data_IF_566631690088
#
_entry.id   IF_566631690088
#
_cell.length_a   1.000
_cell.length_b   1.000
_cell.length_c   1.000
_cell.angle_alpha   90.00
_cell.angle_beta   90.00
_cell.angle_gamma   90.00
#
_symmetry.space_group_name_H-M   'P 1'
#
loop_
_entity.id
_entity.type
_entity.pdbx_description
1 polymer ?
#
# COMPACT_ATOMS: atom_id res chain seq x y z
N UNK A 1 -28.70 3.72 -7.17
CA UNK A 1 -27.90 3.53 -7.09
C UNK A 1 -27.95 2.46 -5.69
N UNK A 2 -27.41 1.21 -6.04
CA UNK A 2 -27.45 0.12 -4.67
C UNK A 2 -26.19 0.91 -3.59
N UNK A 3 -26.50 1.01 -2.93
CA UNK A 3 -25.04 1.57 -1.54
C UNK A 3 -24.23 0.57 -1.17
N UNK A 4 -23.06 1.38 -1.77
CA UNK A 4 -21.92 0.13 -2.14
C UNK A 4 -21.60 -0.26 -0.60
N UNK A 5 -21.16 -1.41 -0.13
CA UNK A 5 -20.93 -2.23 1.02
C UNK A 5 -19.67 -1.89 1.68
N UNK A 6 -18.73 -1.38 1.18
CA UNK A 6 -17.18 -0.97 1.16
C UNK A 6 -16.69 -0.10 0.89
N UNK A 7 -16.09 0.78 1.76
CA UNK A 7 -15.35 2.11 1.21
C UNK A 7 -14.04 1.76 0.34
N UNK A 8 -13.43 0.98 0.95
CA UNK A 8 -12.19 0.22 0.34
C UNK A 8 -12.36 -0.28 0.24
N UNK A 9 -11.95 -1.67 -1.01
CA UNK A 9 -11.44 -2.99 -1.49
C UNK A 9 -10.17 -3.20 -1.37
N UNK A 10 -8.90 -4.03 -1.12
CA UNK A 10 -7.76 -3.79 -1.72
C UNK A 10 -7.50 -5.64 -2.19
N UNK A 11 -6.48 -5.66 -3.24
CA UNK A 11 -6.11 -6.99 -3.29
C UNK A 11 -4.15 -6.81 -3.69
N UNK A 12 -3.86 -7.39 -2.63
CA UNK A 12 -2.47 -7.91 -2.64
C UNK A 12 -1.82 -9.19 -1.55
N UNK A 13 -0.55 -9.08 -1.59
CA UNK A 13 0.19 -9.52 -0.43
C UNK A 13 -0.26 -9.76 1.05
N UNK A 14 -0.24 -10.36 1.61
CA UNK A 14 -0.60 -10.08 3.15
C UNK A 14 0.69 -11.60 3.63
N UNK A 15 1.57 -10.97 4.52
CA UNK A 15 2.74 -11.79 4.78
C UNK A 15 3.35 -11.35 5.92
N UNK A 16 3.81 -12.39 6.80
CA UNK A 16 4.77 -11.75 8.08
C UNK A 16 6.39 -11.59 7.54
N UNK A 17 6.69 -10.29 8.41
CA UNK A 17 7.83 -9.41 8.26
C UNK A 17 8.44 -10.05 9.27
N UNK A 18 9.63 -10.83 9.28
CA UNK A 18 10.74 -11.10 10.29
C UNK A 18 11.62 -9.66 10.74
N UNK A 19 11.41 -9.27 11.39
CA UNK A 19 12.31 -7.82 11.95
C UNK A 19 13.03 -8.76 13.30
N UNK A 20 14.79 -8.39 12.80
CA UNK A 20 15.51 -8.53 14.21
C UNK A 20 15.09 -7.54 15.39
N UNK A 21 15.28 -7.75 16.23
CA UNK A 21 14.92 -6.77 17.55
C UNK A 21 15.77 -7.26 18.48
N UNK A 22 16.49 -8.38 18.71
CA UNK A 22 17.48 -8.48 19.85
C UNK A 22 18.42 -9.49 19.35
N UNK A 23 19.47 -9.87 20.49
CA UNK A 23 20.33 -11.26 20.39
C UNK A 23 19.47 -12.27 21.49
N UNK A 24 19.79 -13.03 21.19
CA UNK A 24 19.64 -14.41 22.48
C UNK A 24 20.63 -14.51 23.46
N UNK A 25 20.72 -14.85 24.65
CA UNK A 25 21.90 -15.32 25.46
C UNK A 25 23.00 -15.91 25.08
N UNK A 26 22.54 -16.36 24.20
CA UNK A 26 23.83 -17.21 23.05
C UNK A 26 24.71 -16.80 21.98
N UNK A 27 23.64 -15.23 21.45
CA UNK A 27 24.20 -14.60 20.78
C UNK A 27 23.35 -14.80 19.20
N UNK A 28 22.19 -15.47 19.11
CA UNK A 28 21.41 -15.80 18.27
C UNK A 28 20.53 -14.38 18.23
N UNK A 29 20.48 -14.06 16.44
CA UNK A 29 19.23 -13.09 16.46
C UNK A 29 18.08 -13.96 16.70
N UNK A 30 17.63 -13.05 17.30
CA UNK A 30 16.14 -12.97 17.99
C UNK A 30 15.09 -11.92 16.95
N UNK A 31 13.58 -12.65 16.12
CA UNK A 31 13.42 -11.94 14.93
C UNK A 31 11.67 -12.11 15.42
N UNK A 32 11.34 -11.11 15.45
CA UNK A 32 9.85 -10.70 15.69
C UNK A 32 8.83 -11.18 14.49
N UNK A 33 7.73 -11.40 14.45
CA UNK A 33 7.13 -12.06 13.90
C UNK A 33 6.09 -11.37 12.87
N UNK A 34 6.37 -10.11 12.30
CA UNK A 34 4.94 -8.81 11.96
C UNK A 34 4.03 -9.06 11.14
N UNK A 35 3.20 -9.02 11.22
CA UNK A 35 1.74 -9.17 10.20
C UNK A 35 2.13 -8.02 9.24
N UNK A 36 2.58 -7.67 7.68
CA UNK A 36 2.26 -7.28 7.07
C UNK A 36 1.82 -7.21 5.32
N UNK A 37 1.83 -6.37 4.65
CA UNK A 37 1.45 -6.41 2.99
C UNK A 37 0.86 -4.93 3.11
N UNK A 38 1.40 -4.51 2.05
CA UNK A 38 1.19 -3.13 1.54
C UNK A 38 -0.23 -2.52 1.55
N UNK A 39 -1.27 -3.69 0.85
CA UNK A 39 -2.76 -3.07 0.88
C UNK A 39 -3.08 -3.53 2.04
N UNK A 40 -3.04 -4.36 2.86
CA UNK A 40 -3.39 -4.52 4.23
C UNK A 40 -3.43 -3.61 4.69
N UNK A 41 -2.16 -3.22 5.17
CA UNK A 41 -1.16 -1.81 5.85
C UNK A 41 -2.26 -0.26 5.67
N UNK A 42 -2.71 -0.72 4.00
CA UNK A 42 -3.27 0.79 3.86
C UNK A 42 -5.21 0.24 4.44
N UNK A 43 -5.65 -0.88 4.14
CA UNK A 43 -7.01 -0.83 4.91
C UNK A 43 -6.77 -0.61 6.71
N UNK A 44 -5.74 -1.46 6.87
CA UNK A 44 -5.69 -1.08 8.59
C UNK A 44 -6.01 0.20 9.22
N UNK A 45 -5.06 1.31 8.50
CA UNK A 45 -4.89 2.86 8.26
C UNK A 45 -6.43 3.41 8.30
N UNK A 46 -7.32 3.03 7.26
CA UNK A 46 -8.44 3.24 6.93
C UNK A 46 -9.37 2.63 7.79
N UNK A 47 -9.55 1.58 8.54
CA UNK A 47 -9.71 1.23 9.89
C UNK A 47 -9.96 2.25 11.21
N UNK A 48 -8.96 2.57 11.25
CA UNK A 48 -8.49 3.96 12.29
C UNK A 48 -9.29 5.08 11.61
N UNK A 49 -9.69 5.07 10.73
CA UNK A 49 -10.36 6.66 9.96
C UNK A 49 -11.54 5.94 10.05
N UNK A 50 -12.11 4.70 10.60
CA UNK A 50 -13.93 4.50 10.45
C UNK A 50 -14.41 4.53 9.23
N UNK A 51 -13.31 3.90 7.88
CA UNK A 51 -13.88 3.22 6.96
C UNK A 51 -13.95 1.94 7.10
N UNK A 52 -15.10 1.57 6.24
CA UNK A 52 -15.25 -0.26 5.68
C UNK A 52 -14.66 -0.50 4.59
N UNK A 53 -13.78 -1.20 5.17
CA UNK A 53 -12.50 -2.25 4.18
C UNK A 53 -12.64 -3.31 4.18
N UNK A 54 -12.17 -4.32 2.87
CA UNK A 54 -12.47 -5.53 2.77
C UNK A 54 -10.99 -6.01 2.20
N UNK A 55 -10.47 -7.44 2.38
CA UNK A 55 -9.36 -7.53 1.87
C UNK A 55 -9.35 -8.88 0.75
N UNK A 56 -8.80 -8.84 0.41
CA UNK A 56 -8.41 -10.48 -1.08
C UNK A 56 -7.28 -10.51 -1.15
N UNK A 57 -7.12 -11.90 -0.73
CA UNK A 57 -5.57 -12.31 -1.56
C UNK A 57 -5.11 -13.55 -0.76
N UNK A 58 -4.39 -14.42 -0.66
CA UNK A 58 -4.71 -15.76 -0.35
C UNK A 58 -3.28 -15.79 0.93
N UNK A 59 -3.16 -16.87 1.78
CA UNK A 59 -2.39 -16.82 2.61
C UNK A 59 -2.35 -18.38 3.09
N UNK A 60 -1.40 -19.22 3.57
CA UNK A 60 -1.20 -20.66 3.34
C UNK A 60 -2.00 -21.24 4.82
N UNK A 61 -1.77 -22.76 3.76
CA UNK A 61 -2.72 -23.38 5.28
C UNK A 61 -1.49 -23.64 6.83
N UNK A 62 -1.30 -22.83 7.28
CA UNK A 62 0.04 -22.83 8.32
C UNK A 62 -0.96 -21.68 9.78
N UNK A 63 0.30 -21.64 10.19
CA UNK A 63 0.19 -20.56 11.78
C UNK A 63 0.41 -19.26 11.34
N UNK A 64 1.37 -18.81 10.44
CA UNK A 64 1.35 -17.77 9.53
C UNK A 64 -0.19 -17.14 9.16
N UNK A 65 -0.65 -17.93 8.35
CA UNK A 65 -2.11 -17.54 8.09
C UNK A 65 -2.99 -17.42 8.64
N UNK A 66 -3.32 -18.00 9.80
CA UNK A 66 -3.81 -17.96 10.81
C UNK A 66 -3.65 -16.79 11.47
N UNK A 67 -2.68 -16.48 11.73
CA UNK A 67 -2.25 -15.45 12.26
C UNK A 67 -2.57 -14.28 11.76
N UNK A 68 -2.18 -14.18 10.10
CA UNK A 68 -2.37 -13.04 9.66
C UNK A 68 -4.06 -12.99 9.46
N UNK A 69 -4.76 -13.86 8.95
CA UNK A 69 -6.60 -13.59 9.01
C UNK A 69 -7.14 -13.03 10.34
N UNK A 70 -6.84 -13.64 11.30
CA UNK A 70 -6.96 -13.05 12.82
C UNK A 70 -6.51 -11.31 12.80
N UNK A 71 -5.40 -11.15 12.58
CA UNK A 71 -5.29 -9.96 12.72
C UNK A 71 -5.58 -8.54 11.62
N UNK A 72 -6.37 -9.59 11.08
CA UNK A 72 -6.96 -9.09 9.70
C UNK A 72 -8.47 -8.34 10.28
N UNK A 73 -8.46 -9.64 10.72
CA UNK A 73 -9.86 -9.25 11.39
C UNK A 73 -10.24 -8.47 12.63
N UNK A 74 -9.38 -8.19 13.25
CA UNK A 74 -9.19 -7.92 14.60
C UNK A 74 -8.77 -6.18 14.64
N UNK A 75 -8.30 -6.00 13.40
CA UNK A 75 -8.08 -4.56 13.37
C UNK A 75 -9.44 -4.43 11.95
N UNK A 76 -10.76 -4.97 12.29
CA UNK A 76 -12.05 -4.70 11.39
C UNK A 76 -11.53 -4.62 9.72
N UNK A 77 -10.86 -5.36 9.23
CA UNK A 77 -10.98 -5.55 7.62
C UNK A 77 -11.68 -6.77 7.28
N UNK A 78 -13.07 -6.60 6.24
CA UNK A 78 -13.36 -7.83 6.42
C UNK A 78 -12.54 -8.57 5.60
N UNK A 79 -12.22 -10.20 6.21
CA UNK A 79 -11.75 -11.10 5.66
C UNK A 79 -12.35 -12.30 4.24
N UNK A 80 -13.65 -11.85 4.33
CA UNK A 80 -14.13 -13.09 3.41
C UNK A 80 -13.46 -13.05 1.89
N UNK A 81 -12.75 -12.29 1.37
CA UNK A 81 -12.27 -12.24 0.17
C UNK A 81 -10.31 -12.54 0.48
N UNK A 82 -10.27 -13.40 1.93
CA UNK A 82 -9.07 -13.85 2.25
C UNK A 82 -9.04 -15.34 2.42
N UNK A 83 -8.25 -15.98 0.90
CA UNK A 83 -8.34 -17.61 1.07
C UNK A 83 -7.22 -18.15 1.36
N UNK A 84 -7.21 -19.86 1.64
CA UNK A 84 -6.22 -20.06 2.40
C UNK A 84 -5.90 -21.11 1.43
N UNK A 85 -4.33 -21.43 0.97
CA UNK A 85 -4.13 -21.80 -0.34
C UNK A 85 -3.58 -23.46 0.63
N UNK A 86 -3.82 -24.73 0.05
CA UNK A 86 -3.92 -25.70 0.73
C UNK A 86 -2.50 -26.08 1.15
N UNK A 87 -1.21 -26.10 0.14
CA UNK A 87 -0.39 -26.68 -0.07
C UNK A 87 0.94 -25.67 -0.18
N UNK A 88 0.43 -24.85 -0.95
CA UNK A 88 1.77 -23.50 -0.73
C UNK A 88 1.77 -22.54 0.71
N UNK A 89 2.98 -22.21 1.44
CA UNK A 89 2.93 -22.03 2.28
C UNK A 89 2.59 -20.01 2.68
N UNK A 90 2.41 -19.41 3.50
CA UNK A 90 2.33 -18.33 4.03
C UNK A 90 3.72 -17.72 3.29
N UNK A 91 3.90 -16.69 2.76
CA UNK A 91 4.68 -15.93 2.23
C UNK A 91 5.96 -15.10 3.52
N UNK A 92 6.84 -15.14 3.55
CA UNK A 92 7.51 -14.60 5.10
C UNK A 92 8.95 -13.67 4.06
N UNK A 93 8.74 -12.39 4.81
CA UNK A 93 9.99 -11.73 4.33
C UNK A 93 11.17 -11.73 5.96
N UNK A 94 12.03 -11.77 5.47
CA UNK A 94 13.25 -11.44 6.68
C UNK A 94 13.98 -10.39 6.21
N UNK A 95 13.81 -8.95 6.86
CA UNK A 95 14.10 -7.95 7.08
C UNK A 95 15.67 -7.97 7.85
N UNK A 96 16.69 -7.52 7.06
CA UNK A 96 18.47 -7.64 7.43
C UNK A 96 18.24 -5.65 7.52
N UNK A 97 18.66 -5.11 8.97
CA UNK A 97 19.67 -4.13 9.31
C UNK A 97 21.05 -4.40 9.26
N UNK A 98 21.48 -3.81 8.38
CA UNK A 98 23.09 -3.49 8.13
C UNK A 98 23.04 -2.69 9.60
N UNK A 99 24.82 -2.16 9.70
CA UNK A 99 25.42 -1.50 11.20
C UNK A 99 24.89 -0.04 10.78
N UNK A 100 24.91 0.40 9.23
CA UNK A 100 24.63 1.39 8.86
C UNK A 100 23.26 2.44 8.63
N UNK A 101 22.47 0.88 9.30
CA UNK A 101 21.02 0.82 9.28
C UNK A 101 20.15 0.95 7.48
N UNK A 102 20.98 0.61 6.85
CA UNK A 102 20.15 -0.13 5.57
C UNK A 102 19.99 -1.31 5.88
N UNK A 103 18.48 -1.51 5.12
CA UNK A 103 17.68 -2.63 5.46
C UNK A 103 17.85 -3.53 3.62
N UNK A 104 17.76 -4.50 4.13
CA UNK A 104 17.81 -5.47 3.04
C UNK A 104 17.09 -6.63 3.23
N UNK A 105 16.02 -7.36 2.31
CA UNK A 105 15.04 -8.38 2.12
C UNK A 105 15.09 -9.66 1.41
N UNK A 106 15.28 -10.52 2.52
CA UNK A 106 15.13 -11.92 2.16
C UNK A 106 14.26 -12.21 1.85
N UNK A 107 13.35 -12.73 0.41
CA UNK A 107 11.81 -12.77 0.55
C UNK A 107 11.85 -14.82 0.41
N UNK A 108 11.08 -15.80 1.09
CA UNK A 108 11.06 -16.37 1.44
C UNK A 108 9.59 -16.52 0.18
N UNK A 109 9.26 -16.68 -0.65
CA UNK A 109 8.72 -16.28 -2.07
C UNK A 109 8.59 -17.02 -2.73
N UNK A 110 9.24 -18.26 -2.86
CA UNK A 110 9.32 -18.99 -4.54
C UNK A 110 8.56 -20.92 -4.56
N UNK A 111 7.04 -20.97 -4.30
CA UNK A 111 6.27 -19.60 -4.50
C UNK A 111 5.79 -19.55 -3.20
N UNK A 112 5.05 -18.25 -3.03
CA UNK A 112 4.26 -18.03 -1.71
C UNK A 112 2.78 -17.95 -1.84
N UNK A 113 2.16 -18.21 -1.18
CA UNK A 113 0.72 -18.67 -0.89
C UNK A 113 -0.13 -17.49 -1.40
N UNK A 114 0.19 -16.25 -1.65
CA UNK A 114 -0.33 -14.75 -2.10
C UNK A 114 -0.09 -14.97 -3.54
N UNK A 115 1.19 -15.72 -4.29
CA UNK A 115 1.15 -15.81 -5.81
C UNK A 115 -0.06 -16.73 -6.23
N UNK A 116 -0.72 -17.29 -5.17
CA UNK A 116 -1.06 -18.52 -6.13
C UNK A 116 -3.08 -18.50 -5.96
N UNK A 117 -3.50 -17.15 -5.77
CA UNK A 117 -4.49 -16.19 -5.84
C UNK A 117 -5.02 -16.64 -7.26
N UNK A 118 -6.30 -17.27 -7.81
CA UNK A 118 -6.65 -17.01 -9.28
C UNK A 118 -7.89 -16.61 -9.62
N UNK A 119 -8.25 -16.35 -11.10
CA UNK A 119 -9.08 -15.51 -11.35
C UNK A 119 -10.31 -16.20 -11.22
N UNK A 120 -11.00 -16.95 -11.05
CA UNK A 120 -12.04 -17.94 -10.81
C UNK A 120 -12.24 -18.07 -9.18
N UNK A 121 -11.12 -17.66 -7.99
CA UNK A 121 -11.49 -17.66 -6.95
C UNK A 121 -11.86 -15.85 -6.38
N UNK A 122 -12.09 -15.05 -7.42
CA UNK A 122 -12.10 -13.86 -6.85
C UNK A 122 -13.75 -13.54 -6.45
N UNK A 123 -13.74 -13.54 -5.33
CA UNK A 123 -15.11 -12.51 -4.25
C UNK A 123 -15.35 -11.61 -5.51
N UNK A 124 -16.60 -12.10 -6.40
CA UNK A 124 -17.15 -10.58 -7.26
C UNK A 124 -17.96 -9.74 -6.74
N UNK A 125 -19.08 -10.55 -5.30
CA UNK A 125 -19.41 -10.04 -4.50
C UNK A 125 -19.02 -8.65 -3.71
N UNK A 126 -17.95 -9.19 -3.80
CA UNK A 126 -16.78 -8.09 -2.68
C UNK A 126 -16.36 -7.07 -3.59
N UNK A 127 -16.23 -7.02 -5.31
CA UNK A 127 -15.34 -6.31 -6.24
C UNK A 127 -16.35 -5.66 -6.50
N UNK A 128 -17.48 -5.74 -6.83
CA UNK A 128 -19.21 -5.17 -7.17
C UNK A 128 -19.48 -4.43 -5.87
N UNK A 129 -19.14 -4.11 -4.97
CA UNK A 129 -19.43 -3.19 -3.93
C UNK A 129 -18.75 -2.87 -3.36
N UNK A 130 -17.41 -2.51 -3.84
CA UNK A 130 -16.04 -1.51 -3.76
C UNK A 130 -16.47 0.37 -4.01
N UNK A 131 -16.58 1.19 -3.46
CA UNK A 131 -16.36 2.37 -3.99
C UNK A 131 -15.32 2.89 -4.50
N UNK A 132 -14.03 2.41 -3.88
CA UNK A 132 -12.71 2.20 -4.48
C UNK A 132 -11.91 0.95 -4.12
N UNK A 133 -11.30 0.20 -5.30
CA UNK A 133 -10.12 -0.72 -5.53
C UNK A 133 -9.14 -0.20 -5.14
N UNK A 134 -8.11 -0.68 -4.31
CA UNK A 134 -6.85 -0.29 -3.90
C UNK A 134 -5.64 -1.61 -5.13
N UNK A 135 -4.84 -2.21 -5.17
CA UNK A 135 -3.89 -2.60 -5.47
C UNK A 135 -2.40 -1.97 -5.58
N UNK A 136 -1.37 -3.08 -5.94
CA UNK A 136 0.33 -2.71 -6.10
C UNK A 136 0.48 -4.17 -7.09
N UNK A 137 2.06 -3.83 -7.24
CA UNK A 137 2.63 -4.42 -8.26
C UNK A 137 2.85 -6.05 -7.66
N UNK A 138 3.03 -6.32 -6.40
CA UNK A 138 3.29 -7.73 -6.21
C UNK A 138 2.68 -8.66 -5.90
N UNK A 139 0.92 -8.37 -6.33
CA UNK A 139 0.02 -9.13 -6.84
C UNK A 139 0.05 -9.18 -8.42
N UNK A 140 1.55 -8.31 -9.20
CA UNK A 140 1.13 -8.73 -10.20
C UNK A 140 2.96 -9.33 -10.97
N UNK A 141 3.90 -9.99 -10.06
CA UNK A 141 4.59 -10.76 -10.36
C UNK A 141 5.42 -11.82 -10.35
N UNK A 142 3.76 -12.55 -10.82
CA UNK A 142 3.90 -14.16 -11.14
C UNK A 142 2.43 -14.07 -12.06
N UNK A 143 2.59 -14.66 -13.00
CA UNK A 143 1.36 -14.75 -14.13
C UNK A 143 -0.27 -15.20 -13.59
N UNK A 144 0.01 -15.93 -12.91
CA UNK A 144 -1.66 -16.25 -12.19
C UNK A 144 -2.21 -15.54 -12.03
N UNK A 145 -1.71 -14.66 -10.46
CA UNK A 145 -2.07 -13.79 -9.56
C UNK A 145 -2.07 -12.35 -10.28
N UNK A 146 -1.24 -12.22 -11.25
CA UNK A 146 -1.30 -10.73 -12.49
C UNK A 146 -2.55 -10.92 -13.00
N UNK A 147 -3.16 -11.81 -13.95
CA UNK A 147 -4.27 -12.14 -14.38
C UNK A 147 -5.15 -11.88 -13.66
N UNK A 148 -5.63 -12.43 -12.12
CA UNK A 148 -6.62 -12.52 -11.12
C UNK A 148 -6.43 -10.88 -10.91
N UNK A 149 -5.52 -10.29 -10.50
CA UNK A 149 -5.43 -8.73 -10.22
C UNK A 149 -5.96 -8.00 -11.43
N UNK A 150 -5.43 -8.03 -12.72
CA UNK A 150 -5.67 -7.16 -13.72
C UNK A 150 -7.34 -7.45 -13.93
N UNK A 151 -7.89 -8.82 -13.92
CA UNK A 151 -9.38 -9.16 -13.59
C UNK A 151 -10.03 -8.42 -12.90
N UNK A 152 -9.50 -8.47 -11.65
CA UNK A 152 -10.18 -7.49 -10.00
C UNK A 152 -10.63 -6.25 -10.69
N UNK A 153 -9.18 -5.49 -11.08
CA UNK A 153 -9.04 -4.59 -11.39
C UNK A 153 -10.44 -4.00 -12.38
N UNK A 154 -10.57 -4.85 -13.86
CA UNK A 154 -11.16 -4.73 -14.21
C UNK A 154 -12.59 -4.79 -14.40
N UNK A 155 -12.96 -5.63 -13.45
CA UNK A 155 -14.11 -5.90 -12.78
C UNK A 155 -14.65 -4.86 -11.87
N UNK A 156 -14.22 -4.79 -10.86
CA UNK A 156 -14.28 -2.94 -10.12
C UNK A 156 -14.28 -1.76 -10.77
N UNK A 157 -13.81 -1.53 -11.72
CA UNK A 157 -13.98 -0.59 -12.59
C UNK A 157 -15.04 -0.36 -13.34
N UNK A 158 -15.63 -1.42 -14.22
CA UNK A 158 -16.81 -2.12 -14.72
C UNK A 158 -18.05 -1.47 -13.97
N UNK A 159 -17.76 -2.04 -12.04
CA UNK A 159 -19.25 -1.64 -11.55
C UNK A 159 -18.84 -0.13 -10.78
N UNK A 160 -18.03 0.51 -11.36
CA UNK A 160 -18.02 1.84 -11.20
C UNK A 160 -17.12 2.22 -9.75
N UNK A 161 -16.33 1.71 -9.62
CA UNK A 161 -15.16 1.83 -8.54
C UNK A 161 -13.66 3.25 -8.93
N UNK A 162 -13.95 3.92 -7.65
CA UNK A 162 -12.48 4.28 -8.42
C UNK A 162 -11.43 3.33 -8.68
N UNK A 163 -10.18 3.28 -8.81
CA UNK A 163 -8.73 2.52 -8.99
C UNK A 163 -8.16 3.80 -8.28
N UNK A 164 -7.72 2.77 -6.88
CA UNK A 164 -6.05 3.33 -6.73
C UNK A 164 -4.94 2.35 -6.82
N UNK A 165 -4.17 2.83 -7.08
CA UNK A 165 -2.68 2.78 -7.16
C UNK A 165 -1.42 3.08 -6.47
N UNK A 166 -0.59 2.04 -6.24
CA UNK A 166 0.57 2.12 -5.42
C UNK A 166 1.46 1.11 -5.95
N UNK A 167 2.23 1.61 -6.77
CA UNK A 167 3.29 0.29 -7.51
C UNK A 167 4.19 -0.09 -6.22
N UNK A 168 5.04 0.49 -4.94
CA UNK A 168 5.57 -0.32 -3.95
C UNK A 168 6.50 -1.55 -4.53
N UNK A 169 7.09 -0.78 -5.38
CA UNK A 169 8.03 -1.48 -6.15
C UNK A 169 9.47 -2.50 -5.56
N UNK A 170 9.25 -3.59 -5.57
CA UNK A 170 10.27 -4.57 -4.85
C UNK A 170 11.34 -5.21 -5.34
N UNK A 171 11.81 -4.84 -6.75
CA UNK A 171 13.11 -5.34 -7.42
C UNK A 171 13.41 -6.51 -7.61
N UNK A 172 13.66 -7.11 -5.68
CA UNK A 172 14.03 -8.81 -6.24
C UNK A 172 13.21 -9.73 -6.05
N UNK A 173 11.41 -9.34 -6.57
CA UNK A 173 10.68 -10.00 -6.66
C UNK A 173 10.53 -9.77 -7.67
N UNK A 174 10.83 -9.69 -9.03
CA UNK A 174 10.54 -9.04 -10.37
C UNK A 174 11.56 -10.29 -11.22
N UNK A 175 11.42 -11.13 -12.31
CA UNK A 175 12.16 -11.67 -13.12
C UNK A 175 13.13 -10.97 -13.94
N UNK A 176 12.51 -10.04 -14.50
CA UNK A 176 13.29 -8.64 -15.08
C UNK A 176 12.62 -7.36 -14.70
N UNK A 177 13.98 -6.16 -14.62
CA UNK A 177 13.22 -5.16 -14.42
C UNK A 177 11.86 -4.66 -15.76
N UNK A 178 12.08 -5.11 -16.91
CA UNK A 178 11.01 -4.62 -18.23
C UNK A 178 10.08 -5.43 -17.75
N UNK A 179 9.83 -6.49 -17.41
CA UNK A 179 8.11 -6.89 -16.84
C UNK A 179 7.80 -6.23 -15.80
N UNK A 180 8.72 -5.81 -14.81
CA UNK A 180 8.53 -4.69 -13.88
C UNK A 180 7.32 -3.43 -14.17
N UNK A 181 8.09 -2.93 -15.20
CA UNK A 181 8.14 -1.34 -15.91
C UNK A 181 6.73 -1.76 -16.71
N UNK A 182 6.65 -2.63 -17.44
CA UNK A 182 5.41 -3.04 -18.23
C UNK A 182 4.07 -3.31 -17.13
N UNK A 183 4.21 -3.55 -16.04
CA UNK A 183 3.34 -4.06 -15.10
C UNK A 183 2.85 -2.59 -14.59
N UNK A 184 3.66 -1.79 -14.08
CA UNK A 184 3.54 -0.43 -13.05
C UNK A 184 2.94 0.56 -14.73
N UNK A 185 3.21 0.27 -16.21
CA UNK A 185 2.44 0.96 -16.96
C UNK A 185 1.31 0.32 -17.03
N UNK A 186 1.36 -0.61 -17.02
CA UNK A 186 -0.62 -0.85 -16.94
C UNK A 186 -0.83 -0.61 -15.69
N UNK A 187 -0.85 -0.50 -14.92
CA UNK A 187 -1.14 -0.28 -13.22
C UNK A 187 -1.47 1.84 -13.23
N UNK A 188 -0.75 2.12 -13.95
CA UNK A 188 -0.96 3.76 -13.85
C UNK A 188 -1.76 4.37 -14.88
N UNK A 189 -1.70 3.35 -16.59
CA UNK A 189 -2.79 3.32 -17.52
C UNK A 189 -4.50 3.01 -16.62
N UNK A 190 -4.60 2.41 -15.52
CA UNK A 190 -6.17 1.99 -15.10
C UNK A 190 -6.22 3.20 -14.12
N UNK A 191 -5.49 3.10 -13.17
CA UNK A 191 -6.14 3.83 -11.75
C UNK A 191 -6.11 5.60 -12.33
N UNK A 192 -7.12 6.02 -11.27
CA UNK A 192 -7.54 7.13 -11.12
C UNK A 192 -6.58 8.31 -10.18
N UNK A 193 -6.63 7.41 -8.89
CA UNK A 193 -5.48 7.60 -7.78
C UNK A 193 -4.38 6.75 -7.58
N UNK A 194 -3.43 7.71 -7.83
CA UNK A 194 -1.93 7.40 -7.72
C UNK A 194 -1.19 7.86 -6.31
N UNK A 195 -0.66 7.08 -5.25
CA UNK A 195 0.91 7.06 -5.16
C UNK A 195 1.21 6.96 -5.35
N UNK A 196 3.14 7.23 -5.28
CA UNK A 196 4.21 6.73 -6.14
C UNK A 196 5.46 7.88 -5.33
N UNK A 197 6.61 6.79 -5.10
CA UNK A 197 7.50 7.33 -4.63
C UNK A 197 8.54 7.82 -5.73
N UNK A 198 9.33 9.03 -4.73
CA UNK A 198 10.01 9.83 -5.54
C UNK A 198 11.22 8.81 -6.57
N UNK A 199 12.20 7.88 -6.21
CA UNK A 199 13.06 6.70 -6.20
C UNK A 199 11.55 6.16 -7.36
N UNK A 200 10.61 5.38 -7.56
CA UNK A 200 9.70 4.75 -8.31
C UNK A 200 9.32 5.61 -9.49
N UNK A 201 9.03 7.21 -9.67
CA UNK A 201 9.00 7.99 -11.09
C UNK A 201 10.80 7.69 -11.25
N UNK A 202 11.67 7.72 -10.90
CA UNK A 202 12.85 7.80 -11.51
C UNK A 202 13.04 6.23 -12.10
N UNK A 203 12.81 5.18 -11.94
CA UNK A 203 12.82 4.05 -12.47
C UNK A 203 11.73 3.73 -13.23
N UNK A 204 10.72 4.95 -13.17
CA UNK A 204 9.71 4.26 -14.37
C UNK A 204 10.44 5.13 -15.93
N UNK A 205 10.63 7.05 -15.42
CA UNK A 205 10.98 7.43 -16.34
C UNK A 205 12.22 7.37 -16.62
N UNK A 206 13.18 6.95 -16.39
CA UNK A 206 14.57 7.39 -16.55
C UNK A 206 15.28 8.80 -16.36
N UNK A 207 14.46 9.40 -15.50
CA UNK A 207 14.47 11.16 -15.50
C UNK A 207 15.26 11.18 -13.99
N UNK A 208 16.42 11.71 -13.18
CA UNK A 208 16.98 11.74 -12.14
C UNK A 208 16.63 12.90 -11.75
N UNK A 209 16.01 13.99 -12.79
CA UNK A 209 15.37 15.18 -11.76
C UNK A 209 13.66 14.76 -11.66
N UNK A 210 13.45 15.19 -10.65
CA UNK A 210 12.24 15.07 -10.44
C UNK A 210 11.04 15.56 -10.84
N UNK A 211 10.84 17.18 -10.82
CA UNK A 211 9.65 17.87 -11.64
C UNK A 211 9.57 17.19 -12.93
N UNK A 212 10.81 17.05 -13.94
CA UNK A 212 10.59 16.51 -15.35
C UNK A 212 10.15 14.89 -15.36
N UNK A 213 10.51 14.30 -14.33
CA UNK A 213 10.18 12.89 -14.22
C UNK A 213 8.84 13.07 -14.05
N UNK A 214 8.16 13.47 -12.87
CA UNK A 214 6.73 13.56 -12.37
C UNK A 214 5.72 14.42 -13.73
N UNK A 215 6.71 15.17 -14.85
CA UNK A 215 5.50 16.36 -15.50
C UNK A 215 5.90 15.17 -16.83
N UNK A 216 6.99 14.26 -17.28
CA UNK A 216 6.46 12.85 -18.00
C UNK A 216 5.38 11.85 -17.35
N UNK A 217 5.76 11.58 -16.74
CA UNK A 217 4.77 9.97 -15.81
C UNK A 217 3.18 10.99 -15.83
N UNK A 218 2.64 12.01 -15.29
CA UNK A 218 1.56 12.77 -15.56
C UNK A 218 1.21 12.96 -16.94
N UNK A 219 2.26 12.97 -17.61
CA UNK A 219 1.71 13.61 -18.92
C UNK A 219 1.35 12.18 -19.79
N UNK A 220 2.36 11.27 -19.69
CA UNK A 220 1.98 10.35 -20.39
C UNK A 220 0.29 9.39 -20.00
N UNK A 221 -0.07 9.82 -18.29
CA UNK A 221 -0.79 9.23 -17.69
C UNK A 221 -2.00 10.05 -17.40
N UNK A 222 -2.64 10.71 -18.15
CA UNK A 222 -3.81 11.57 -18.36
C UNK A 222 -4.89 10.97 -17.36
N UNK A 223 -5.06 9.88 -17.56
CA UNK A 223 -6.35 9.20 -16.82
C UNK A 223 -6.38 9.43 -15.23
N UNK A 224 -4.86 9.98 -14.61
CA UNK A 224 -4.56 9.77 -13.10
C UNK A 224 -5.35 11.35 -12.46
N UNK A 225 -6.10 10.94 -11.78
CA UNK A 225 -6.73 12.31 -11.06
C UNK A 225 -6.72 12.90 -10.58
N UNK A 226 -6.19 12.30 -9.64
CA UNK A 226 -4.78 12.51 -8.09
C UNK A 226 -4.02 11.85 -8.23
N UNK A 227 -2.68 12.50 -8.55
CA UNK A 227 -1.36 11.94 -8.46
C UNK A 227 -0.99 12.77 -6.90
N UNK A 228 -0.60 11.76 -6.42
CA UNK A 228 0.23 12.26 -5.10
C UNK A 228 1.63 11.34 -4.99
N UNK A 229 2.92 12.28 -5.06
CA UNK A 229 4.31 11.69 -5.30
C UNK A 229 4.72 11.85 -3.53
N UNK A 230 5.28 10.74 -2.89
CA UNK A 230 6.29 10.67 -1.81
C UNK A 230 7.89 10.80 -1.59
N UNK A 231 8.31 11.62 -0.78
CA UNK A 231 9.64 11.55 -1.23
C UNK A 231 10.42 11.82 0.24
N UNK A 232 10.37 10.22 0.86
CA UNK A 232 10.46 10.15 1.94
C UNK A 232 10.51 10.95 3.09
N UNK A 233 11.64 11.78 3.69
CA UNK A 233 11.93 12.55 4.95
C UNK A 233 11.72 13.97 4.44
N UNK A 234 11.58 14.47 2.92
CA UNK A 234 11.41 15.39 2.64
C UNK A 234 9.99 15.99 2.37
N UNK A 235 9.02 15.28 2.20
CA UNK A 235 7.35 15.30 2.43
C UNK A 235 6.87 14.81 1.24
N UNK A 236 5.65 15.49 0.83
CA UNK A 236 4.98 14.58 -0.22
C UNK A 236 4.43 15.93 -1.11
N UNK A 237 4.01 15.46 -2.56
CA UNK A 237 3.38 16.37 -3.86
C UNK A 237 2.20 16.33 -3.91
N UNK A 238 1.28 16.41 -4.51
CA UNK A 238 0.27 16.39 -4.84
C UNK A 238 0.01 17.18 -6.38
N UNK A 239 -0.17 16.33 -7.83
CA UNK A 239 -0.53 17.57 -8.67
C UNK A 239 -1.94 17.51 -9.10
N UNK A 240 -2.95 18.04 -9.22
CA UNK A 240 -4.36 18.20 -9.16
C UNK A 240 -4.55 19.33 -10.11
N UNK A 241 -5.32 19.39 -10.90
CA UNK A 241 -6.18 20.77 -11.28
C UNK A 241 -5.49 21.78 -11.57
N UNK A 242 -4.42 21.15 -12.07
CA UNK A 242 -3.10 22.76 -12.65
C UNK A 242 -2.29 22.67 -11.79
N UNK A 243 -2.06 22.37 -10.28
CA UNK A 243 -1.82 22.92 -9.26
C UNK A 243 -0.15 21.83 -8.49
N UNK A 244 0.72 22.05 -7.97
CA UNK A 244 1.47 21.52 -7.90
C UNK A 244 1.65 21.84 -6.18
N UNK A 245 1.44 21.02 -5.41
CA UNK A 245 1.46 21.32 -3.87
C UNK A 245 2.52 20.88 -2.73
N UNK A 246 3.70 21.37 -2.28
CA UNK A 246 4.08 20.75 -1.41
C UNK A 246 3.70 20.83 -0.03
N UNK A 247 4.46 19.36 0.76
CA UNK A 247 4.50 19.92 2.04
C UNK A 247 5.49 18.85 2.68
N UNK A 248 6.14 20.01 3.80
CA UNK A 248 7.29 18.79 4.12
C UNK A 248 6.65 18.06 5.03
N UNK A 249 7.46 16.75 5.58
CA UNK A 249 7.41 15.95 6.16
C UNK A 249 7.70 16.19 8.04
N UNK A 250 6.89 15.76 8.74
CA UNK A 250 7.26 15.80 9.93
C UNK A 250 8.34 15.26 10.70
N UNK A 251 9.04 16.09 11.21
CA UNK A 251 10.38 15.68 12.23
C UNK A 251 10.93 15.76 13.54
N UNK A 252 10.22 15.70 14.10
CA UNK A 252 10.02 15.47 15.91
C UNK A 252 10.64 14.33 16.36
N UNK A 253 11.34 13.46 15.65
CA UNK A 253 12.40 12.76 16.36
C UNK A 253 11.79 11.15 16.56
N UNK A 254 12.25 10.26 17.07
CA UNK A 254 11.41 9.18 17.42
C UNK A 254 11.60 7.89 16.59
N UNK A 255 11.85 8.43 15.23
CA UNK A 255 11.67 7.28 13.99
C UNK A 255 12.41 5.93 14.55
N UNK A 256 11.80 5.31 14.76
CA UNK A 256 12.10 3.52 14.66
C UNK A 256 11.94 2.85 13.56
N UNK A 257 11.21 2.74 12.89
CA UNK A 257 11.22 1.52 11.21
C UNK A 257 10.23 2.65 10.67
N UNK A 258 10.41 2.48 9.19
CA UNK A 258 9.67 3.36 7.93
C UNK A 258 8.75 2.10 7.40
N UNK A 259 8.52 1.01 7.97
CA UNK A 259 7.59 -0.14 6.97
C UNK A 259 6.22 0.61 7.65
N UNK A 260 5.26 0.82 6.44
CA UNK A 260 3.99 1.48 6.68
C UNK A 260 3.87 2.26 6.51
N UNK A 261 4.64 3.22 6.29
CA UNK A 261 4.91 4.36 6.22
C UNK A 261 4.04 5.47 4.64
N UNK A 262 4.58 4.49 3.85
CA UNK A 262 4.12 4.95 2.20
C UNK A 262 2.66 4.29 2.59
N UNK A 263 2.26 3.10 2.94
CA UNK A 263 0.95 2.94 2.92
C UNK A 263 -0.26 3.66 3.65
N UNK A 264 0.06 4.30 5.18
CA UNK A 264 -0.59 5.25 6.03
C UNK A 264 -0.69 6.13 5.21
N UNK A 265 0.52 6.86 4.61
CA UNK A 265 -0.09 7.81 3.62
C UNK A 265 -1.02 7.32 2.57
N UNK A 266 -0.98 7.11 1.92
CA UNK A 266 -1.98 6.44 0.88
C UNK A 266 -2.95 6.17 1.38
N UNK A 267 -3.70 5.20 2.61
CA UNK A 267 -4.93 5.39 3.18
C UNK A 267 -5.24 6.61 3.43
N UNK A 268 -5.06 7.72 3.81
CA UNK A 268 -4.97 9.46 4.45
C UNK A 268 -5.50 10.04 3.15
N UNK A 269 -4.97 9.52 1.87
CA UNK A 269 -5.32 10.26 0.50
C UNK A 269 -6.74 9.56 0.55
N UNK A 270 -6.69 8.29 0.43
CA UNK A 270 -7.83 7.02 -0.12
C UNK A 270 -8.91 8.21 0.92
N UNK A 271 -8.77 7.95 1.77
CA UNK A 271 -10.02 8.82 3.16
C UNK A 271 -10.55 10.16 2.85
N UNK A 272 -9.17 10.85 2.82
CA UNK A 272 -9.99 12.15 1.80
C UNK A 272 -10.61 12.60 0.43
N UNK A 273 -9.88 11.17 -0.42
CA UNK A 273 -10.64 11.23 -1.94
C UNK A 273 -12.22 10.71 -2.01
N UNK A 274 -12.71 10.00 -0.53
CA UNK A 274 -13.70 9.59 -0.08
C UNK A 274 -15.20 10.28 0.57
N UNK A 275 -14.04 11.24 1.83
CA UNK A 275 -14.95 12.49 2.08
C UNK A 275 -15.46 13.98 0.77
N UNK A 276 -14.17 14.13 0.13
CA UNK A 276 -14.22 15.20 -0.91
C UNK A 276 -14.57 14.91 -2.63
N UNK A 277 -14.29 13.75 -2.76
CA UNK A 277 -14.15 13.63 -4.50
C UNK A 277 -12.84 13.66 -4.93
N UNK A 278 -12.58 13.56 -5.93
CA UNK A 278 -11.64 13.81 -6.80
C UNK A 278 -11.56 15.44 -7.22
N UNK A 279 -12.53 15.96 -7.32
CA UNK A 279 -13.22 17.21 -8.65
C UNK A 279 -13.03 18.78 -7.89
N UNK A 280 -12.80 19.41 -8.33
CA UNK A 280 -12.56 20.99 -7.31
C UNK A 280 -11.66 20.69 -6.52
N UNK A 281 -10.85 20.38 -6.62
CA UNK A 281 -9.60 20.50 -5.96
C UNK A 281 -8.86 22.02 -6.16
N UNK A 282 -8.93 22.46 -4.90
CA UNK A 282 -8.01 23.43 -4.38
C UNK A 282 -6.04 22.87 -4.14
N UNK A 283 -5.34 24.24 -4.47
CA UNK A 283 -4.03 24.05 -3.38
C UNK A 283 -4.81 23.99 -2.02
N UNK A 284 -5.18 24.76 -1.50
CA UNK A 284 -5.83 24.68 -0.03
C UNK A 284 -6.16 23.39 0.42
N UNK A 285 -6.96 22.85 -0.32
CA UNK A 285 -7.37 21.57 -0.05
C UNK A 285 -6.35 20.50 0.13
N UNK A 286 -5.80 20.66 -0.95
CA UNK A 286 -4.67 19.64 -1.23
C UNK A 286 -3.58 19.35 -0.59
N UNK A 287 -3.20 21.09 0.05
CA UNK A 287 -2.26 20.84 1.37
C UNK A 287 -2.88 20.46 2.76
N UNK A 288 -4.25 20.37 2.71
CA UNK A 288 -4.76 20.05 3.72
C UNK A 288 -4.58 18.38 4.12
N UNK A 289 -4.65 17.75 2.57
CA UNK A 289 -4.96 16.32 2.78
C UNK A 289 -2.85 15.45 2.88
N UNK A 290 -1.97 16.42 2.58
CA UNK A 290 -1.13 16.17 2.26
C UNK A 290 -0.33 16.42 3.73
N UNK A 291 -1.05 17.43 4.27
CA UNK A 291 0.02 17.34 5.63
C UNK A 291 -0.89 16.61 6.84
N UNK A 292 -2.07 15.90 6.88
CA UNK A 292 -2.84 15.13 7.43
C UNK A 292 -2.35 13.55 7.31
N UNK A 293 -1.71 13.44 6.25
CA UNK A 293 -0.87 12.16 4.82
C UNK A 293 0.17 11.96 5.66
N UNK A 294 1.08 13.26 5.83
CA UNK A 294 2.11 13.30 5.96
C UNK A 294 2.23 13.36 7.49
N UNK A 295 0.97 13.49 8.55
CA UNK A 295 1.02 13.55 9.99
C UNK A 295 0.80 11.94 10.46
N UNK A 296 -0.02 11.47 9.68
CA UNK A 296 -0.20 9.84 9.99
C UNK A 296 0.79 9.35 9.77
N UNK A 297 2.06 9.04 8.27
CA UNK A 297 2.98 8.55 8.25
C UNK A 297 4.32 8.33 8.86
N UNK A 298 4.19 10.00 9.60
CA UNK A 298 4.74 9.76 10.44
C UNK A 298 4.66 9.51 11.63
N UNK A 299 3.74 9.34 12.39
CA UNK A 299 3.59 8.55 13.60
C UNK A 299 3.74 7.02 13.22
N UNK A 300 3.35 6.51 12.36
CA UNK A 300 3.82 4.88 12.14
C UNK A 300 4.92 4.68 12.28
N UNK A 301 5.99 5.74 11.56
CA UNK A 301 7.53 5.23 11.71
C UNK A 301 7.99 5.26 13.35
N UNK A 302 6.77 5.80 14.56
CA UNK A 302 7.19 5.83 15.98
C UNK A 302 7.09 4.55 16.64
N UNK A 303 6.50 3.64 15.80
CA UNK A 303 6.37 2.18 16.45
C UNK A 303 6.89 1.43 15.87
N UNK A 304 6.98 0.32 15.88
CA UNK A 304 7.21 -1.23 15.30
C UNK A 304 5.93 -2.04 14.56
N UNK A 305 6.03 -2.27 13.32
CA UNK A 305 5.35 -3.05 12.68
C UNK A 305 4.70 -2.37 11.89
N UNK A 306 3.55 -2.82 11.35
CA UNK A 306 2.69 -1.72 10.12
C UNK A 306 1.02 -2.12 10.33
N UNK A 307 0.60 -3.31 10.64
CA UNK A 307 -0.97 -3.13 10.79
C UNK A 307 -1.54 -2.87 12.03
N UNK A 308 -0.67 -3.34 13.15
CA UNK A 308 -0.86 -2.87 14.77
C UNK A 308 -0.28 -1.56 15.35
N UNK A 309 0.39 -1.03 14.04
CA UNK A 309 1.11 0.21 14.60
C UNK A 309 0.55 1.48 14.07
N UNK A 310 -0.78 1.60 13.34
CA UNK A 310 -1.42 2.59 12.72
C UNK A 310 -1.85 3.25 13.98
N UNK A 311 -1.65 4.64 13.52
CA UNK A 311 -1.83 5.44 14.35
C UNK A 311 -3.70 5.78 14.36
N UNK A 312 -3.96 6.14 15.30
CA UNK A 312 -5.77 6.89 15.87
C UNK A 312 -5.76 8.30 15.58
N UNK A 313 -6.93 8.45 14.83
CA UNK A 313 -7.15 9.53 14.29
C UNK A 313 -6.83 11.20 15.61
N UNK A 314 -6.80 10.99 16.80
CA UNK A 314 -6.99 12.01 17.62
C UNK A 314 -5.21 12.25 17.94
N UNK A 315 -4.32 11.01 17.66
CA UNK A 315 -2.73 11.35 17.91
C UNK A 315 -2.37 12.05 16.65
N UNK A 316 -2.83 11.43 15.16
CA UNK A 316 -2.67 12.45 14.06
C UNK A 316 -3.36 13.87 14.16
N UNK A 317 -4.16 14.14 14.96
CA UNK A 317 -4.76 15.35 15.02
C UNK A 317 -4.12 16.11 16.06
N UNK A 318 -3.71 15.90 17.26
CA UNK A 318 -2.62 16.28 17.82
C UNK A 318 -1.06 16.94 17.78
N UNK A 319 -0.66 15.99 16.35
CA UNK A 319 0.52 16.08 15.58
C UNK A 319 0.14 17.71 14.73
N UNK A 320 -1.35 17.64 14.15
CA UNK A 320 -1.19 18.72 13.53
C UNK A 320 -1.59 20.15 13.98
N UNK A 321 -1.75 20.14 15.65
CA UNK A 321 -2.24 21.30 16.62
C UNK A 321 -0.78 21.49 16.89
N UNK A 322 0.15 21.26 16.78
CA UNK A 322 1.73 21.10 17.11
C UNK A 322 2.52 21.91 16.11
#
# INVERSE_FOLDING_TARGET
MMCKQFDVVALGELLIDFTQNALSEQGNPLFEANPGGAPCNVLAMLQKLGRKTAFIGKVGNDNFGRQLRQVAADAGICTNGLLTDPTVHTTLAVVHTAPNGDRDFSFYRSPGADMMLRENELPRSILENAKIFHFGTLSMTHAGVREATQTAVRLAKKHGALLSFDPNLRPPLWDTMELAREQMAWGLGMCDILKISDNEIEFFTGETDFDRGAAKLFGDFPNIRLPNVTAGADGSYSYCCGERVFVPSFRLGGTIETTGAGDTFCACVLHDALEHGLDGRTADSLRKMLRFANAAAYLVTTKRGAIRSMPERDEVDRILRS
#
